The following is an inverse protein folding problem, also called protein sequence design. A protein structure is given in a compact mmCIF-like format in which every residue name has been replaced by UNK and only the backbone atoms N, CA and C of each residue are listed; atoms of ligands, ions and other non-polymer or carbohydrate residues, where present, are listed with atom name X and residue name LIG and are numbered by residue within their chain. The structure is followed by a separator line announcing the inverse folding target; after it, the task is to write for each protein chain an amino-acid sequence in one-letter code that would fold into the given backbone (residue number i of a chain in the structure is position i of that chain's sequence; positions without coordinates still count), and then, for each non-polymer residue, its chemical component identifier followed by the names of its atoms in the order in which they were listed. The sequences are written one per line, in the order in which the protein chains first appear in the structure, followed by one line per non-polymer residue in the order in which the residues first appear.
data_IF_733697413025
#
_entry.id   IF_733697413025
#
_cell.length_a   1.000
_cell.length_b   1.000
_cell.length_c   1.000
_cell.angle_alpha   90.00
_cell.angle_beta   90.00
_cell.angle_gamma   90.00
#
_symmetry.space_group_name_H-M   'P 1'
#
loop_
_entity.id
_entity.type
_entity.pdbx_description
1 polymer ?
#
# COMPACT_ATOMS: atom_id res chain seq x y z
N UNK A 1 7.77 1.66 -16.63
CA UNK A 1 7.29 3.11 -15.94
C UNK A 1 8.04 3.16 -15.25
N UNK A 2 8.62 4.88 -14.82
CA UNK A 2 9.62 4.91 -14.04
C UNK A 2 8.44 5.00 -12.23
N UNK A 3 9.11 4.48 -11.39
CA UNK A 3 8.06 4.46 -10.27
C UNK A 3 7.51 6.17 -10.27
N UNK A 4 8.35 7.14 -10.10
CA UNK A 4 7.75 8.05 -9.68
C UNK A 4 6.30 8.85 -10.91
N UNK A 5 6.03 8.47 -11.63
CA UNK A 5 5.13 8.38 -12.54
C UNK A 5 3.80 7.87 -11.78
N UNK A 6 3.73 6.38 -11.14
CA UNK A 6 3.02 5.66 -10.79
C UNK A 6 2.58 6.68 -9.45
N UNK A 7 3.72 7.31 -8.50
CA UNK A 7 3.29 8.16 -6.67
C UNK A 7 2.82 9.29 -7.59
N UNK A 8 2.82 10.25 -8.89
CA UNK A 8 2.14 11.01 -9.38
C UNK A 8 0.87 10.73 -9.52
N UNK A 9 0.28 9.75 -10.51
CA UNK A 9 -0.88 9.32 -10.71
C UNK A 9 -1.64 8.80 -9.93
N UNK A 10 -1.23 8.42 -9.07
CA UNK A 10 -1.94 8.22 -7.32
C UNK A 10 -2.09 8.80 -6.85
N UNK A 11 -1.39 10.07 -6.76
CA UNK A 11 -1.22 10.93 -6.09
C UNK A 11 -2.80 12.19 -6.31
N UNK A 12 -3.11 11.89 -7.82
CA UNK A 12 -3.71 12.83 -8.13
C UNK A 12 -5.06 12.18 -7.63
N UNK A 13 -5.45 11.08 -7.27
CA UNK A 13 -6.81 10.57 -6.76
C UNK A 13 -7.07 10.50 -5.49
N UNK A 14 -5.80 10.93 -4.98
CA UNK A 14 -6.51 10.89 -3.38
C UNK A 14 -7.65 12.58 -3.28
N UNK A 15 -8.39 12.43 -2.25
CA UNK A 15 -8.27 10.87 -0.95
C UNK A 15 -9.15 10.09 -1.76
N UNK A 16 -8.20 8.32 -1.40
CA UNK A 16 -9.33 7.35 -1.69
C UNK A 16 -9.60 7.12 -0.77
N UNK A 17 -10.83 6.82 -0.52
CA UNK A 17 -11.62 5.79 0.31
C UNK A 17 -11.93 4.36 0.60
N UNK A 18 -11.66 3.98 1.70
CA UNK A 18 -11.16 2.43 1.97
C UNK A 18 -12.31 2.04 2.08
N UNK A 19 -12.85 1.15 1.27
CA UNK A 19 -14.43 0.05 1.77
C UNK A 19 -13.42 -1.57 1.84
N UNK A 20 -12.28 -1.87 1.16
CA UNK A 20 -12.06 -2.94 1.49
C UNK A 20 -10.77 -2.82 2.13
N UNK A 21 -10.94 -4.10 3.27
CA UNK A 21 -9.35 -4.38 4.12
C UNK A 21 -9.26 -5.58 3.92
N UNK A 22 -8.38 -6.55 3.68
CA UNK A 22 -8.20 -8.06 3.76
C UNK A 22 -6.58 -8.03 4.68
N UNK A 23 -6.46 -9.05 5.39
CA UNK A 23 -5.34 -9.68 6.02
C UNK A 23 -5.53 -10.92 6.17
N UNK A 24 -4.24 -11.66 5.20
CA UNK A 24 -4.22 -13.19 5.33
C UNK A 24 -3.10 -13.14 5.43
N UNK A 25 -2.36 -13.83 6.02
CA UNK A 25 -1.10 -14.18 6.47
C UNK A 25 -0.53 -13.08 6.57
N UNK A 26 0.80 -13.08 6.08
CA UNK A 26 1.64 -11.70 5.50
C UNK A 26 1.11 -10.58 4.57
N UNK A 27 -0.13 -11.04 4.01
CA UNK A 27 -0.59 -10.67 3.01
C UNK A 27 -1.63 -9.75 3.25
N UNK A 28 -2.00 -7.95 2.97
CA UNK A 28 -2.27 -6.85 2.69
C UNK A 28 -3.01 -6.52 1.89
N UNK A 29 -4.35 -6.56 2.00
CA UNK A 29 -5.45 -5.66 0.16
C UNK A 29 -6.23 -4.66 1.21
N UNK A 30 -5.83 -3.80 0.31
CA UNK A 30 -6.96 -2.22 0.89
C UNK A 30 -7.07 -2.16 -0.50
N UNK A 31 -8.26 -1.58 -0.58
CA UNK A 31 -8.86 -1.07 -1.62
C UNK A 31 -10.31 -0.59 -1.46
N UNK A 32 -10.94 0.33 -2.30
CA UNK A 32 -12.04 0.87 -2.77
C UNK A 32 -12.89 1.17 -4.35
N UNK A 33 -13.50 1.95 -4.51
CA UNK A 33 -14.28 2.13 -5.63
C UNK A 33 -13.25 2.31 -6.96
N UNK A 34 -13.04 1.23 -7.83
CA UNK A 34 -12.46 1.16 -8.77
C UNK A 34 -10.55 1.51 -8.59
N UNK A 35 -10.20 1.34 -7.19
CA UNK A 35 -8.80 0.67 -6.99
C UNK A 35 -8.54 -0.14 -6.26
N UNK A 36 -7.29 -0.89 -5.75
CA UNK A 36 -7.11 -1.73 -4.86
C UNK A 36 -5.09 -1.58 -4.87
N UNK A 37 -4.41 -1.48 -3.58
CA UNK A 37 -3.48 -2.25 -3.27
C UNK A 37 -3.11 -3.37 -2.68
N UNK A 38 -1.82 -4.09 -3.02
CA UNK A 38 -1.77 -5.44 -2.53
C UNK A 38 -0.48 -5.59 -2.53
N UNK A 39 -0.33 -5.91 -0.99
CA UNK A 39 0.95 -5.87 -0.45
C UNK A 39 1.23 -7.24 -0.35
N UNK A 40 1.72 -8.37 -0.95
CA UNK A 40 1.67 -9.60 -1.15
C UNK A 40 3.31 -10.47 -0.92
N UNK A 41 4.18 -9.69 -1.22
CA UNK A 41 5.65 -9.79 -0.82
C UNK A 41 6.23 -9.35 0.09
N UNK A 42 5.95 -7.64 0.25
CA UNK A 42 6.44 -7.12 0.45
C UNK A 42 6.28 -7.09 2.29
N UNK A 43 7.15 -6.68 3.19
CA UNK A 43 6.56 -6.41 4.57
C UNK A 43 6.20 -5.28 4.91
N UNK A 44 5.06 -5.28 5.67
CA UNK A 44 4.38 -3.75 5.82
C UNK A 44 4.25 -3.77 7.68
N UNK A 45 4.23 -2.84 7.99
CA UNK A 45 3.54 -2.71 9.21
C UNK A 45 2.67 -0.87 9.48
N UNK A 46 2.37 -0.98 10.64
CA UNK A 46 1.07 0.04 10.56
C UNK A 46 1.61 0.38 11.58
N UNK A 47 1.18 1.98 11.95
CA UNK A 47 1.33 3.16 13.04
C UNK A 47 0.37 3.63 13.38
N UNK A 48 0.29 4.42 14.46
CA UNK A 48 -1.15 5.38 14.66
C UNK A 48 -0.15 6.39 15.38
N UNK A 49 -0.61 7.34 15.24
CA UNK A 49 0.37 8.39 15.48
C UNK A 49 1.65 8.36 16.06
N UNK A 50 2.87 7.77 14.58
CA UNK A 50 3.66 7.71 14.26
C UNK A 50 4.48 6.69 15.18
N UNK A 51 3.57 5.26 16.56
CA UNK A 51 3.85 5.20 16.83
C UNK A 51 3.68 3.80 16.50
N UNK A 52 4.33 2.47 16.02
CA UNK A 52 4.61 1.15 16.04
C UNK A 52 3.34 0.70 16.29
N UNK A 53 2.10 0.16 15.66
CA UNK A 53 0.79 -0.39 15.95
C UNK A 53 1.30 -1.89 16.13
N UNK A 54 0.92 -2.23 14.98
CA UNK A 54 1.43 -3.66 14.74
C UNK A 54 1.85 -4.12 13.43
N UNK A 55 2.96 -5.33 12.90
CA UNK A 55 3.25 -5.79 11.43
C UNK A 55 2.50 -6.57 11.30
N UNK A 56 2.85 -6.90 9.89
CA UNK A 56 2.57 -8.12 8.67
C UNK A 56 2.42 -9.49 9.64
N UNK A 57 3.39 -9.86 10.65
CA UNK A 57 3.06 -11.34 11.34
C UNK A 57 2.79 -11.27 12.58
N UNK A 58 2.05 -10.15 12.99
CA UNK A 58 1.68 -10.18 14.08
C UNK A 58 -0.29 -10.40 14.13
N UNK A 59 -0.39 -11.28 15.46
CA UNK A 59 -1.82 -11.93 15.37
C UNK A 59 -2.59 -10.23 15.80
N UNK A 60 -2.81 -9.36 14.98
CA UNK A 60 -3.68 -8.08 15.22
C UNK A 60 -4.47 -7.76 14.09
N UNK A 61 -5.17 -8.54 13.63
CA UNK A 61 -6.02 -8.44 12.15
C UNK A 61 -7.67 -7.96 12.45
N UNK A 62 -7.71 -7.64 14.01
CA UNK A 62 -9.10 -6.91 14.49
C UNK A 62 -8.59 -5.37 14.34
N UNK A 63 -7.38 -5.11 14.36
CA UNK A 63 -7.36 -3.55 14.52
C UNK A 63 -7.28 -3.15 13.47
N UNK A 64 -6.60 -3.56 12.17
CA UNK A 64 -6.75 -3.25 10.79
C UNK A 64 -8.06 -2.99 10.39
N UNK A 65 -9.13 -3.74 10.61
CA UNK A 65 -10.16 -3.15 10.44
C UNK A 65 -10.65 -1.37 10.84
N UNK A 66 -9.98 -1.15 11.62
CA UNK A 66 -9.98 0.22 12.00
C UNK A 66 -9.71 1.31 10.61
N UNK A 67 -9.05 1.02 9.83
CA UNK A 67 -8.68 1.82 8.30
C UNK A 67 -9.90 1.85 7.71
N UNK A 68 -11.09 0.81 7.80
CA UNK A 68 -11.89 0.65 6.75
C UNK A 68 -12.61 2.00 7.31
N UNK A 69 -13.09 2.98 6.33
CA UNK A 69 -14.07 3.52 5.98
C UNK A 69 -13.58 5.21 6.28
N UNK A 70 -11.74 4.88 6.26
CA UNK A 70 -10.89 6.40 6.30
C UNK A 70 -11.08 6.70 4.80
N UNK A 71 -10.06 7.47 4.46
CA UNK A 71 -9.07 7.64 3.00
C UNK A 71 -7.80 7.84 3.43
N UNK A 72 -6.87 7.46 2.19
CA UNK A 72 -5.59 7.17 2.18
C UNK A 72 -5.87 9.07 1.59
N UNK A 73 -4.91 9.84 2.15
CA UNK A 73 -4.74 11.46 2.17
C UNK A 73 -3.98 11.89 1.16
N UNK A 74 -2.76 11.14 1.62
CA UNK A 74 -1.34 10.79 0.92
C UNK A 74 -0.58 9.47 0.92
N UNK A 75 0.01 9.18 -0.70
CA UNK A 75 0.81 8.55 -0.57
C UNK A 75 2.51 9.00 -0.82
N UNK A 76 3.24 8.57 0.19
CA UNK A 76 4.65 9.15 -0.08
C UNK A 76 5.67 8.01 -0.25
N UNK A 77 7.39 8.20 -0.51
CA UNK A 77 8.06 7.04 -0.47
C UNK A 77 8.90 6.90 0.86
N UNK A 78 8.67 5.54 1.19
CA UNK A 78 8.93 5.23 2.53
C UNK A 78 11.16 5.66 2.83
N UNK A 79 11.52 5.50 1.50
CA UNK A 79 12.66 5.22 1.86
C UNK A 79 13.75 5.66 0.32
N UNK A 80 14.67 6.68 0.86
CA UNK A 80 15.81 6.76 -0.43
C UNK A 80 16.34 5.32 -0.98
N UNK A 81 16.71 4.73 0.31
CA UNK A 81 17.26 3.31 -0.20
C UNK A 81 16.18 2.18 -1.03
N UNK A 82 14.99 2.10 -1.02
CA UNK A 82 14.36 1.15 -1.45
C UNK A 82 13.35 2.09 -1.67
N UNK A 83 13.19 2.98 -3.63
CA UNK A 83 12.57 4.16 -3.44
C UNK A 83 10.98 2.94 -3.76
N UNK A 84 11.03 1.69 -4.04
CA UNK A 84 9.55 1.32 -4.18
C UNK A 84 8.89 1.27 -2.93
N UNK A 85 9.03 1.16 -1.57
CA UNK A 85 8.63 1.44 -0.88
C UNK A 85 7.49 2.17 -0.44
N UNK A 86 6.31 2.04 -0.06
CA UNK A 86 5.54 3.28 0.04
C UNK A 86 4.94 3.24 1.81
N UNK A 87 4.88 4.97 1.91
CA UNK A 87 3.65 5.24 3.28
C UNK A 87 2.72 5.35 2.71
N UNK A 88 1.50 4.75 3.10
CA UNK A 88 0.12 5.45 3.04
C UNK A 88 -0.21 6.16 4.30
N UNK A 89 -0.79 7.34 4.69
CA UNK A 89 -0.90 8.11 4.96
C UNK A 89 -2.83 8.31 5.17
N UNK A 90 -3.29 7.97 6.17
CA UNK A 90 -4.93 7.94 6.41
C UNK A 90 -5.40 8.81 7.32
N UNK A 91 -6.60 9.39 6.56
CA UNK A 91 -7.48 10.68 7.24
C UNK A 91 -7.82 10.07 8.63
N UNK A 92 -7.31 8.76 9.65
CA UNK A 92 -7.67 8.83 10.36
C UNK A 92 -6.58 9.10 11.83
N UNK A 93 -5.32 9.37 10.97
CA UNK A 93 -4.12 9.34 11.80
C UNK A 93 -3.14 7.74 11.89
N UNK A 94 -3.71 7.21 11.21
CA UNK A 94 -3.55 5.27 11.29
C UNK A 94 -2.15 6.09 9.82
N UNK A 95 -1.06 5.43 9.48
CA UNK A 95 -0.37 4.99 8.73
C UNK A 95 0.52 3.87 8.32
N UNK A 96 0.25 3.09 7.35
CA UNK A 96 0.74 2.42 6.70
C UNK A 96 1.94 2.55 5.85
N UNK A 97 3.34 1.26 6.05
CA UNK A 97 4.15 1.68 5.61
C UNK A 97 4.59 -0.18 4.89
N UNK A 98 5.17 0.01 3.48
CA UNK A 98 5.85 -1.12 3.48
C UNK A 98 7.62 -0.81 3.39
N UNK A 99 8.35 -1.86 3.80
CA UNK A 99 9.94 -1.82 4.22
C UNK A 99 9.96 -3.49 3.28
N UNK A 100 10.87 -3.16 2.22
CA UNK A 100 11.51 -4.21 1.56
C UNK A 100 12.71 -4.39 1.77
N UNK A 101 13.26 -5.45 1.93
CA UNK A 101 14.50 -6.30 2.36
C UNK A 101 15.19 -5.75 0.62
N UNK A 102 14.40 -6.21 -0.71
CA UNK A 102 15.09 -6.31 -2.13
C UNK A 102 13.74 -5.65 -2.54
N UNK A 103 14.18 -5.65 -4.43
CA UNK A 103 13.12 -4.91 -5.38
C UNK A 103 12.46 -6.08 -6.15
N UNK A 104 12.56 -7.22 -5.47
CA UNK A 104 12.18 -8.43 -5.75
C UNK A 104 10.70 -9.16 -4.86
N UNK A 105 10.20 -7.73 -3.67
CA UNK A 105 8.95 -7.76 -3.18
C UNK A 105 8.33 -7.00 -3.26
N UNK A 106 8.00 -7.29 -4.75
CA UNK A 106 6.52 -6.05 -5.09
C UNK A 106 5.09 -5.94 -4.56
N UNK A 107 4.98 -4.48 -4.54
CA UNK A 107 3.39 -4.52 -4.27
C UNK A 107 2.89 -4.04 -5.98
N UNK A 108 1.27 -4.53 -5.92
CA UNK A 108 0.86 -3.78 -7.12
C UNK A 108 -0.32 -2.79 -6.64
N UNK A 109 -0.79 -1.87 -7.44
CA UNK A 109 -1.94 -1.16 -7.29
C UNK A 109 -2.43 -1.29 -8.53
N UNK A 110 -3.80 -1.58 -8.83
CA UNK A 110 -4.71 -1.14 -9.37
C UNK A 110 -5.50 -0.06 -9.22
N UNK A 111 -5.97 0.23 -10.42
CA UNK A 111 -6.89 1.60 -10.81
C UNK A 111 -7.18 1.89 -11.76
N UNK A 112 -8.46 1.91 -12.32
CA UNK A 112 -9.77 2.50 -13.19
C UNK A 112 -9.05 1.07 -13.86
N UNK A 113 -8.85 -0.28 -13.43
CA UNK A 113 -8.30 -1.54 -14.62
C UNK A 113 -6.91 -1.40 -15.16
N UNK A 114 -6.15 -0.25 -14.39
CA UNK A 114 -4.65 -0.33 -14.93
C UNK A 114 -4.31 -0.76 -13.80
N UNK A 115 -3.04 -1.38 -13.76
CA UNK A 115 -1.76 -2.11 -13.22
C UNK A 115 -0.77 -1.68 -12.52
N UNK A 116 -0.57 -1.37 -11.86
CA UNK A 116 0.99 -0.88 -11.85
C UNK A 116 1.87 -1.66 -10.67
N UNK A 117 2.98 -2.21 -10.76
CA UNK A 117 3.93 -3.08 -9.68
C UNK A 117 5.23 -2.47 -9.52
N UNK A 118 5.46 -1.98 -8.23
CA UNK A 118 7.04 -1.40 -7.50
C UNK A 118 7.89 -1.99 -8.04
N UNK A 119 7.92 -3.41 -8.63
CA UNK A 119 9.04 -3.80 -9.15
C UNK A 119 9.44 -3.23 -11.28
N UNK A 120 10.04 -2.71 -11.43
CA UNK A 120 10.04 -2.33 -12.67
C UNK A 120 10.60 -3.19 -13.93
N UNK A 121 10.75 -4.76 -13.33
CA UNK A 121 11.45 -5.98 -13.72
C UNK A 121 10.48 -7.53 -14.76
N UNK A 122 8.87 -6.70 -13.82
CA UNK A 122 7.95 -7.54 -14.38
C UNK A 122 7.12 -7.46 -15.77
N UNK A 123 7.30 -8.72 -16.46
CA UNK A 123 6.62 -8.42 -17.87
C UNK A 123 5.15 -8.25 -17.92
N UNK A 124 4.68 -7.19 -18.18
CA UNK A 124 3.10 -6.81 -17.92
C UNK A 124 2.49 -7.86 -18.81
N UNK A 125 1.81 -8.41 -18.21
CA UNK A 125 0.87 -10.02 -18.70
C UNK A 125 -0.02 -9.75 -18.98
N UNK A 126 -0.48 -9.41 -20.26
CA UNK A 126 -2.06 -8.74 -21.08
C UNK A 126 -3.21 -10.04 -20.66
N UNK A 127 -3.61 -10.00 -19.71
CA UNK A 127 -5.07 -10.84 -19.67
C UNK A 127 -6.01 -9.96 -20.54
#
# INVERSE_FOLDING_TARGET
MVLNEIYREVSKLTPLKISTVIWEGEQLVIGGDSWNIVFATCWWRVLKNEVLAFGCTDNSADKIKEIKGSNIDKIEIQSTFIKSDLVLILSNGWIIETFSTSSLEPWSMTINKQTFFSNPSMPQWDT
#
